data_IF_546907400534
#
_entry.id   IF_546907400534
#
_cell.length_a   1.000
_cell.length_b   1.000
_cell.length_c   1.000
_cell.angle_alpha   90.00
_cell.angle_beta   90.00
_cell.angle_gamma   90.00
#
_symmetry.space_group_name_H-M   'P 1'
#
loop_
_entity.id
_entity.type
_entity.pdbx_description
1 polymer ?
#
# COMPACT_ATOMS: atom_id res chain seq x y z
N UNK A 1 4.96 24.75 34.44
CA UNK A 1 4.82 23.77 34.53
C UNK A 1 4.44 23.79 32.88
N UNK A 2 3.34 24.72 32.56
CA UNK A 2 2.46 25.36 31.25
C UNK A 2 3.13 25.77 30.42
N UNK A 3 4.07 26.66 31.00
CA UNK A 3 5.08 27.16 29.47
C UNK A 3 6.18 25.97 29.08
N UNK A 4 6.04 24.90 29.40
CA UNK A 4 6.48 24.10 28.63
C UNK A 4 5.98 22.93 27.84
N UNK A 5 4.95 23.41 27.66
CA UNK A 5 3.65 22.32 26.81
C UNK A 5 3.50 23.33 25.82
N UNK A 6 3.47 24.55 25.30
CA UNK A 6 3.63 25.65 24.56
C UNK A 6 5.11 25.38 23.64
N UNK A 7 5.93 25.19 24.04
CA UNK A 7 7.56 25.00 23.74
C UNK A 7 7.59 23.43 22.97
N UNK A 8 6.72 22.74 23.35
CA UNK A 8 6.27 21.58 22.65
C UNK A 8 6.24 21.51 21.41
N UNK A 9 6.40 20.76 20.06
CA UNK A 9 5.40 20.60 18.89
C UNK A 9 3.98 19.93 19.19
N UNK A 10 3.00 20.89 18.45
CA UNK A 10 1.75 20.25 18.72
C UNK A 10 1.63 19.08 18.16
N UNK A 11 0.49 17.85 18.65
CA UNK A 11 0.92 16.70 18.34
C UNK A 11 0.40 15.69 19.44
N UNK A 12 0.38 14.66 19.02
CA UNK A 12 -0.46 13.48 20.29
C UNK A 12 1.04 13.15 21.27
N UNK A 13 2.27 13.96 21.75
CA UNK A 13 3.23 13.56 22.51
C UNK A 13 2.51 14.62 23.24
N UNK A 14 2.35 16.29 22.60
CA UNK A 14 1.85 17.37 24.03
C UNK A 14 0.15 16.82 24.73
N UNK A 15 0.00 16.27 23.96
CA UNK A 15 -1.56 15.85 24.58
C UNK A 15 -1.31 14.68 25.82
N UNK A 16 -0.25 13.87 25.42
CA UNK A 16 0.01 12.74 26.41
C UNK A 16 0.71 13.46 28.12
N UNK A 17 0.86 14.53 27.04
CA UNK A 17 2.28 15.28 28.27
C UNK A 17 1.13 16.24 29.72
N UNK A 18 0.21 16.84 29.05
CA UNK A 18 -0.76 17.69 28.87
C UNK A 18 -2.01 16.91 29.98
N UNK A 19 -2.04 15.99 29.57
CA UNK A 19 -3.20 14.96 30.09
C UNK A 19 -2.05 14.07 31.58
N UNK A 20 -0.90 13.83 31.35
CA UNK A 20 0.11 13.59 32.81
C UNK A 20 0.09 14.44 33.44
N UNK A 21 -0.08 16.05 33.23
CA UNK A 21 0.31 16.93 34.43
C UNK A 21 -1.36 17.11 34.85
N UNK A 22 -1.80 16.75 34.36
CA UNK A 22 -3.87 16.93 34.63
C UNK A 22 -3.84 15.79 35.82
N UNK A 23 -3.40 14.57 35.12
CA UNK A 23 -3.73 13.43 36.17
C UNK A 23 -2.80 13.67 37.36
N UNK A 24 -1.32 14.09 37.45
CA UNK A 24 -0.62 14.71 38.45
C UNK A 24 -1.44 15.48 39.47
N UNK A 25 -1.85 16.47 39.37
CA UNK A 25 -2.51 17.53 39.84
C UNK A 25 -3.64 17.28 40.13
N UNK A 26 -4.11 16.09 39.93
CA UNK A 26 -5.64 15.74 40.76
C UNK A 26 -5.43 14.60 41.50
N UNK A 27 -4.09 13.95 41.48
CA UNK A 27 -3.97 13.42 42.42
C UNK A 27 -4.16 12.19 41.92
N UNK A 28 -4.54 11.78 40.35
CA UNK A 28 -4.87 10.60 40.08
C UNK A 28 -3.77 9.43 40.13
N UNK A 29 -4.31 8.19 39.21
CA UNK A 29 -2.45 7.01 39.08
C UNK A 29 -2.58 7.68 37.71
N UNK A 30 -0.75 8.40 37.60
CA UNK A 30 -0.59 8.57 36.25
C UNK A 30 0.15 7.21 35.30
N UNK A 31 -0.11 6.07 36.05
CA UNK A 31 0.44 4.48 35.59
C UNK A 31 -1.26 4.22 35.03
N UNK A 32 -2.10 4.26 35.29
CA UNK A 32 -3.17 3.78 34.77
C UNK A 32 -3.41 5.32 33.19
N UNK A 33 -3.56 6.32 33.81
CA UNK A 33 -3.32 7.12 32.27
C UNK A 33 -2.65 6.25 31.22
N UNK A 34 -0.83 6.20 31.91
CA UNK A 34 -0.29 6.34 30.72
C UNK A 34 -0.47 4.79 29.90
N UNK A 35 -1.18 4.26 30.87
CA UNK A 35 -1.48 2.40 30.03
C UNK A 35 -2.63 2.46 29.18
N UNK A 36 -3.16 3.08 29.53
CA UNK A 36 -4.59 3.47 28.99
C UNK A 36 -4.18 4.41 27.40
N UNK A 37 -3.53 5.64 27.66
CA UNK A 37 -3.14 5.97 26.27
C UNK A 37 -2.03 4.98 25.57
N UNK A 38 -0.81 4.53 25.95
CA UNK A 38 -0.50 3.51 25.22
C UNK A 38 -1.59 2.71 24.55
N UNK A 39 -2.59 1.92 25.16
CA UNK A 39 -3.22 0.83 24.69
C UNK A 39 -4.25 1.33 23.17
N UNK A 40 -4.48 2.64 23.46
CA UNK A 40 -5.27 3.43 22.23
C UNK A 40 -4.68 3.47 20.87
N UNK A 41 -3.03 4.20 21.75
CA UNK A 41 -2.26 4.56 20.49
C UNK A 41 -1.57 2.97 19.88
N UNK A 42 -1.63 2.00 20.33
CA UNK A 42 -1.23 0.74 19.76
C UNK A 42 -2.45 0.01 19.21
N UNK A 43 -3.50 0.44 19.58
CA UNK A 43 -4.70 -0.18 18.90
C UNK A 43 -4.78 0.47 17.02
N UNK A 44 -4.64 1.79 17.35
CA UNK A 44 -4.65 2.63 17.02
C UNK A 44 -3.44 2.19 15.14
N UNK A 45 -1.98 2.14 15.74
CA UNK A 45 -1.37 1.77 15.10
C UNK A 45 -1.42 0.70 14.03
N UNK A 46 -2.08 -0.43 14.91
CA UNK A 46 -2.82 -1.48 14.81
C UNK A 46 -3.63 -1.59 14.01
N UNK A 47 -4.25 -1.08 13.65
CA UNK A 47 -5.56 -0.37 12.93
C UNK A 47 -5.16 0.06 11.44
N UNK A 48 -3.92 0.83 11.27
CA UNK A 48 -3.67 1.33 10.59
C UNK A 48 -2.44 -0.15 9.49
N UNK A 49 -1.82 -0.93 10.59
CA UNK A 49 -1.28 -1.48 9.45
C UNK A 49 -1.83 -2.59 8.92
N UNK A 50 -3.06 -2.66 9.72
CA UNK A 50 -4.20 -3.81 9.17
C UNK A 50 -4.60 -3.60 7.73
N UNK A 51 -5.47 -2.01 7.57
CA UNK A 51 -5.40 -1.27 6.47
C UNK A 51 -4.33 -1.10 5.49
N UNK A 52 -2.96 -1.07 5.84
CA UNK A 52 -2.31 -0.63 4.68
C UNK A 52 -2.13 -2.29 4.06
N UNK A 53 -1.84 -3.21 5.04
CA UNK A 53 -1.89 -4.99 4.52
C UNK A 53 -3.12 -5.35 3.76
N UNK A 54 -4.50 -4.74 3.90
CA UNK A 54 -5.66 -4.92 3.14
C UNK A 54 -5.47 -4.11 1.53
N UNK A 55 -4.65 -3.08 1.74
CA UNK A 55 -4.80 -2.01 0.23
C UNK A 55 -3.24 -3.39 -0.55
N UNK A 56 -2.33 -3.50 0.54
CA UNK A 56 -1.36 -4.51 -0.71
C UNK A 56 -1.72 -5.76 -0.99
N UNK A 57 -2.80 -6.01 -0.20
CA UNK A 57 -3.56 -7.30 -0.36
C UNK A 57 -4.62 -7.60 -2.36
N UNK A 58 -5.40 -6.05 -2.01
CA UNK A 58 -5.83 -5.85 -3.51
C UNK A 58 -4.87 -5.43 -4.72
N UNK A 59 -4.18 -4.89 -4.05
CA UNK A 59 -2.81 -4.74 -5.37
C UNK A 59 -2.11 -5.54 -5.81
N UNK A 60 -1.88 -6.94 -4.85
CA UNK A 60 -1.59 -8.03 -5.39
C UNK A 60 -2.48 -8.99 -6.18
N UNK A 61 -3.84 -8.71 -5.72
CA UNK A 61 -4.92 -9.33 -6.74
C UNK A 61 -4.88 -8.86 -8.04
N UNK A 62 -5.00 -7.60 -7.94
CA UNK A 62 -4.64 -6.78 -9.43
C UNK A 62 -3.54 -7.28 -10.29
N UNK A 63 -3.00 -7.38 -9.70
CA UNK A 63 -1.04 -7.29 -10.51
C UNK A 63 -1.54 -8.67 -11.13
N UNK A 64 -1.93 -10.10 -10.08
CA UNK A 64 -2.00 -11.36 -10.56
C UNK A 64 -3.30 -11.36 -11.88
N UNK A 65 -3.79 -10.49 -11.80
CA UNK A 65 -5.25 -10.93 -12.68
C UNK A 65 -4.22 -10.06 -14.17
N UNK A 66 -4.10 -8.34 -14.27
CA UNK A 66 -3.71 -7.62 -15.21
C UNK A 66 -2.45 -8.34 -15.83
N UNK A 67 -1.10 -8.93 -15.02
CA UNK A 67 0.15 -9.42 -15.57
C UNK A 67 0.58 -10.49 -15.54
N UNK A 68 -0.28 -11.52 -15.16
CA UNK A 68 -0.12 -12.97 -15.25
C UNK A 68 -1.27 -13.71 -16.42
N UNK A 69 -2.99 -13.51 -15.90
CA UNK A 69 -4.12 -13.61 -16.62
C UNK A 69 -4.32 -12.97 -17.91
N UNK A 70 -4.27 -11.88 -18.13
CA UNK A 70 -4.81 -11.30 -18.83
C UNK A 70 -3.36 -11.14 -20.10
N UNK A 71 -2.34 -11.58 -19.75
CA UNK A 71 -1.04 -11.62 -20.71
C UNK A 71 -1.49 -13.07 -20.99
N UNK A 72 -1.76 -14.16 -20.50
CA UNK A 72 -1.67 -15.43 -20.62
C UNK A 72 -2.69 -15.58 -21.74
N UNK A 73 -4.28 -14.94 -21.47
CA UNK A 73 -5.25 -15.07 -22.64
C UNK A 73 -4.93 -14.59 -23.91
N UNK A 74 -4.40 -13.70 -23.94
CA UNK A 74 -3.58 -12.60 -24.88
C UNK A 74 -3.18 -13.33 -26.05
N UNK A 75 -1.87 -14.24 -25.02
CA UNK A 75 -1.13 -15.02 -25.68
C UNK A 75 -1.65 -16.43 -26.47
N UNK A 76 -2.65 -16.84 -25.89
CA UNK A 76 -3.57 -18.02 -26.16
C UNK A 76 -4.53 -17.73 -27.34
N UNK A 77 -4.49 -16.25 -27.35
CA UNK A 77 -5.89 -16.67 -27.87
C UNK A 77 -5.08 -15.83 -29.91
N UNK A 78 -3.93 -14.87 -29.75
CA UNK A 78 -3.28 -14.36 -30.44
C UNK A 78 -2.62 -16.19 -30.81
N UNK A 79 -2.39 -16.59 -30.61
CA UNK A 79 -1.90 -18.57 -30.95
C UNK A 79 -3.06 -18.91 -31.41
N UNK A 80 -4.19 -19.13 -30.87
CA UNK A 80 -5.11 -19.80 -31.61
C UNK A 80 -5.34 -19.03 -32.90
N UNK A 81 -5.14 -17.50 -33.21
CA UNK A 81 -5.27 -17.26 -34.23
C UNK A 81 -4.49 -16.84 -35.56
N UNK A 82 -3.27 -17.02 -35.02
CA UNK A 82 -2.52 -17.82 -35.63
C UNK A 82 -2.13 -19.15 -36.63
N UNK A 83 -3.09 -19.88 -36.33
CA UNK A 83 -3.24 -21.35 -36.96
C UNK A 83 -4.48 -20.66 -38.21
N UNK A 84 -5.08 -19.42 -37.74
CA UNK A 84 -6.11 -19.39 -39.43
C UNK A 84 -5.63 -18.53 -40.31
N UNK A 85 -5.02 -17.40 -39.10
CA UNK A 85 -4.16 -16.26 -40.31
C UNK A 85 -3.16 -15.79 -39.48
N UNK A 86 -1.93 -15.85 -40.28
CA UNK A 86 -0.40 -15.85 -39.72
C UNK A 86 -0.44 -13.55 -39.27
N UNK A 87 -1.28 -13.27 -39.84
CA UNK A 87 -0.99 -11.51 -39.55
C UNK A 87 -2.17 -10.92 -39.09
N UNK A 88 -2.56 -10.09 -38.30
CA UNK A 88 -3.25 -9.03 -37.95
C UNK A 88 -2.98 -7.92 -38.23
N UNK A 89 -4.31 -7.09 -38.53
CA UNK A 89 -4.03 -5.65 -39.47
C UNK A 89 -2.30 -5.55 -39.63
N UNK A 90 -1.62 -6.29 -40.71
CA UNK A 90 -0.30 -5.60 -41.16
C UNK A 90 0.87 -6.18 -40.55
N UNK A 91 0.47 -6.46 -39.59
CA UNK A 91 1.83 -7.22 -38.53
C UNK A 91 1.68 -9.05 -38.50
N UNK A 92 3.12 -9.15 -38.28
CA UNK A 92 3.08 -10.87 -38.08
C UNK A 92 2.52 -10.88 -36.63
N UNK A 93 1.47 -12.07 -36.15
CA UNK A 93 1.09 -12.63 -34.96
C UNK A 93 2.71 -12.68 -33.76
N UNK A 94 3.20 -13.00 -34.48
CA UNK A 94 4.62 -13.70 -33.92
C UNK A 94 5.36 -12.50 -33.17
N UNK A 95 5.33 -11.15 -33.77
CA UNK A 95 5.60 -10.21 -33.93
C UNK A 95 4.85 -9.32 -32.84
N UNK A 96 3.49 -9.71 -32.47
CA UNK A 96 2.64 -9.11 -31.94
C UNK A 96 2.93 -9.65 -30.55
N UNK A 97 2.64 -10.71 -30.25
CA UNK A 97 2.84 -11.50 -29.21
C UNK A 97 4.20 -11.29 -28.75
N UNK A 98 5.71 -11.06 -29.29
CA UNK A 98 6.74 -10.33 -28.77
C UNK A 98 6.92 -9.01 -28.02
N UNK A 99 5.93 -8.23 -28.93
CA UNK A 99 5.90 -7.15 -28.46
C UNK A 99 5.38 -7.07 -27.09
N UNK A 100 3.87 -7.92 -27.10
CA UNK A 100 3.30 -7.90 -25.56
C UNK A 100 4.01 -8.40 -24.77
N UNK A 101 5.04 -10.01 -24.87
CA UNK A 101 5.41 -10.52 -23.94
C UNK A 101 6.85 -9.40 -23.22
N UNK A 102 7.72 -8.69 -24.29
CA UNK A 102 8.63 -8.16 -24.18
C UNK A 102 9.10 -6.18 -23.94
N UNK A 103 7.68 -5.70 -24.22
CA UNK A 103 7.15 -4.49 -23.88
C UNK A 103 6.37 -4.12 -22.94
N UNK A 104 5.07 -5.09 -23.38
CA UNK A 104 3.52 -4.48 -22.44
C UNK A 104 4.17 -5.00 -21.30
N UNK A 105 4.15 -6.80 -21.42
CA UNK A 105 4.72 -7.01 -19.70
C UNK A 105 5.43 -6.06 -18.76
N UNK A 106 7.04 -6.11 -19.05
CA UNK A 106 8.11 -5.34 -18.05
C UNK A 106 7.60 -4.31 -17.69
N UNK A 107 6.40 -3.10 -18.77
CA UNK A 107 6.24 -1.89 -18.60
C UNK A 107 4.97 -1.40 -17.45
N UNK A 108 4.23 -2.59 -17.88
CA UNK A 108 3.22 -2.86 -17.24
C UNK A 108 3.34 -3.06 -15.43
N UNK A 109 4.50 -4.40 -15.46
CA UNK A 109 5.48 -4.71 -13.85
C UNK A 109 6.15 -3.28 -13.57
N UNK A 110 6.85 -2.37 -14.31
CA UNK A 110 7.31 -1.35 -13.58
C UNK A 110 6.18 -0.29 -13.08
N UNK A 111 5.62 0.32 -13.63
CA UNK A 111 4.02 0.57 -12.95
C UNK A 111 3.37 0.34 -12.06
N UNK A 112 3.80 -1.06 -11.58
CA UNK A 112 2.90 -1.96 -11.02
C UNK A 112 3.90 -1.64 -9.60
N UNK A 113 5.65 -1.59 -9.36
CA UNK A 113 6.37 -1.26 -8.83
C UNK A 113 6.54 -0.28 -8.34
N UNK A 114 6.09 1.05 -9.60
CA UNK A 114 6.02 2.35 -8.68
C UNK A 114 4.87 2.75 -8.10
N UNK A 115 3.61 1.78 -8.12
CA UNK A 115 2.59 1.94 -7.37
C UNK A 115 2.45 1.67 -6.37
N UNK A 116 3.45 0.01 -5.97
CA UNK A 116 2.96 -0.14 -4.25
C UNK A 116 4.70 0.55 -4.24
N UNK A 117 5.53 1.21 -4.28
CA UNK A 117 6.55 2.23 -3.74
C UNK A 117 5.78 3.54 -2.62
N UNK A 118 4.74 4.14 -3.54
CA UNK A 118 3.99 5.06 -3.09
C UNK A 118 2.84 4.86 -2.44
N UNK A 119 2.38 3.28 -2.04
CA UNK A 119 1.29 3.21 -1.02
C UNK A 119 2.02 2.78 0.21
N UNK A 120 3.15 1.91 0.22
CA UNK A 120 3.91 1.42 1.53
C UNK A 120 4.58 3.09 1.95
N UNK A 121 4.27 3.27 3.11
CA UNK A 121 4.92 4.51 3.76
C UNK A 121 6.07 4.49 4.53
N UNK A 122 7.39 4.85 3.33
CA UNK A 122 8.26 4.41 4.33
C UNK A 122 8.55 4.76 5.72
N UNK A 123 9.13 3.84 6.45
CA UNK A 123 9.40 3.97 7.45
C UNK A 123 10.18 5.32 8.60
#
# INVERSE_FOLDING_TARGET
VTDLIHRTPSGPYSELLEGAIITAQSGGDLKEYFNATAKVQLEEKKMLMQKTTESLGAVAEIYTILLIVFPLLAVIMLSIMGIMSPSLGGFDLVTLINILTFAVIPLCGVLMLVMMDTMVPKR
#
